data_IF_032815673055
#
_entry.id   IF_032815673055
#
_cell.length_a   1.000
_cell.length_b   1.000
_cell.length_c   1.000
_cell.angle_alpha   90.00
_cell.angle_beta   90.00
_cell.angle_gamma   90.00
#
_symmetry.space_group_name_H-M   'P 1'
#
loop_
_entity.id
_entity.type
_entity.pdbx_description
1 polymer ?
#
# COMPACT_ATOMS: atom_id res chain seq x y z
N UNK A 1 2.75 5.58 -1.67
CA UNK A 1 3.52 4.20 -2.13
C UNK A 1 3.96 4.09 -0.91
N UNK A 2 4.60 5.67 -0.17
CA UNK A 2 5.61 5.75 0.87
C UNK A 2 5.02 4.83 2.12
N UNK A 3 3.89 5.36 2.40
CA UNK A 3 2.70 4.46 3.26
C UNK A 3 2.84 2.74 3.45
N UNK A 4 2.77 2.22 2.31
CA UNK A 4 2.82 0.82 2.21
C UNK A 4 3.84 0.35 2.01
N UNK A 5 4.98 0.94 1.59
CA UNK A 5 6.57 0.71 1.99
C UNK A 5 6.72 0.76 3.25
N UNK A 6 6.15 1.34 4.21
CA UNK A 6 6.32 1.17 6.40
C UNK A 6 6.00 0.30 6.63
N UNK A 7 4.39 0.44 5.85
CA UNK A 7 3.60 -0.99 6.96
C UNK A 7 4.23 -2.29 6.09
N UNK A 8 4.84 -2.83 4.96
CA UNK A 8 5.48 -3.51 4.29
C UNK A 8 7.35 -3.69 4.62
N UNK A 9 7.66 -2.77 5.69
CA UNK A 9 8.72 -2.33 6.25
C UNK A 9 9.66 -4.01 7.28
N UNK A 10 10.51 -4.23 7.61
CA UNK A 10 11.19 -5.54 8.44
C UNK A 10 10.29 -5.44 9.74
N UNK A 11 10.22 -4.06 10.30
CA UNK A 11 10.20 -3.72 11.83
C UNK A 11 8.60 -3.85 11.49
N UNK A 12 7.54 -3.90 10.50
CA UNK A 12 6.27 -3.90 10.58
C UNK A 12 5.40 -5.34 10.49
N UNK A 13 6.36 -5.68 9.60
CA UNK A 13 5.91 -7.26 8.92
C UNK A 13 5.92 -8.12 10.01
N UNK A 14 6.80 -8.04 11.25
CA UNK A 14 6.96 -8.89 12.23
C UNK A 14 5.51 -9.39 13.23
N UNK A 15 4.81 -7.91 13.09
CA UNK A 15 3.31 -8.10 14.06
C UNK A 15 1.94 -8.06 13.06
N UNK A 16 2.88 -7.12 11.90
CA UNK A 16 1.42 -7.13 10.82
C UNK A 16 0.94 -8.22 9.67
N UNK A 17 2.01 -9.17 9.62
CA UNK A 17 1.61 -9.91 8.19
C UNK A 17 1.76 -9.86 7.25
N UNK A 18 1.89 -8.08 6.94
CA UNK A 18 1.87 -7.65 5.64
C UNK A 18 3.12 -7.40 4.86
N UNK A 19 3.39 -8.50 4.21
CA UNK A 19 4.54 -8.10 3.43
C UNK A 19 4.42 -7.59 1.92
N UNK A 20 5.29 -6.88 1.48
CA UNK A 20 5.05 -6.31 -0.09
C UNK A 20 4.17 -7.45 -0.58
N UNK A 21 4.60 -8.43 -0.73
CA UNK A 21 3.32 -9.43 -1.79
C UNK A 21 1.93 -9.56 -1.63
N UNK A 22 2.01 -9.13 0.13
CA UNK A 22 0.15 -9.15 0.75
C UNK A 22 -0.51 -7.80 0.22
N UNK A 23 0.35 -6.81 0.24
CA UNK A 23 0.38 -5.38 0.02
C UNK A 23 -0.11 -5.13 -1.96
N UNK A 24 0.75 -5.79 -2.40
CA UNK A 24 0.41 -5.93 -3.76
C UNK A 24 -0.88 -6.79 -4.41
N UNK A 25 -1.42 -7.85 -3.74
CA UNK A 25 -2.35 -8.70 -3.88
C UNK A 25 -3.48 -7.89 -3.27
N UNK A 26 -3.65 -6.98 -2.22
CA UNK A 26 -4.85 -6.29 -1.80
C UNK A 26 -4.90 -4.99 -2.05
N UNK A 27 -3.78 -4.29 -2.65
CA UNK A 27 -4.09 -2.76 -3.34
C UNK A 27 -3.58 -2.51 -4.87
N UNK A 28 -3.30 -3.86 -5.57
CA UNK A 28 -3.25 -4.31 -6.72
C UNK A 28 -4.71 -3.76 -7.59
N UNK A 29 -5.54 -4.01 -7.60
CA UNK A 29 -6.75 -4.27 -8.22
C UNK A 29 -7.38 -2.39 -7.75
N UNK A 30 -6.97 -2.06 -6.37
CA UNK A 30 -7.88 -0.89 -6.13
C UNK A 30 -6.98 0.58 -6.84
N UNK A 31 -5.38 0.19 -7.24
CA UNK A 31 -4.39 1.34 -7.40
C UNK A 31 -4.71 1.30 -8.66
N UNK A 32 -4.98 0.16 -9.62
CA UNK A 32 -4.68 -0.54 -10.81
C UNK A 32 -6.00 -0.95 -11.63
N UNK A 33 -7.10 -0.55 -10.99
CA UNK A 33 -7.91 -1.33 -12.01
C UNK A 33 -8.84 -0.74 -13.22
N UNK A 34 -9.29 -1.64 -14.29
CA UNK A 34 -9.51 -1.39 -15.06
C UNK A 34 -11.06 -1.39 -14.80
N UNK A 35 -11.78 -0.27 -14.76
CA UNK A 35 -13.27 -0.51 -14.13
C UNK A 35 -14.54 -1.16 -14.56
N UNK A 36 -14.02 -1.89 -15.97
CA UNK A 36 -14.97 -2.09 -16.84
C UNK A 36 -15.02 -3.39 -17.12
N UNK A 37 -14.27 -4.34 -16.81
CA UNK A 37 -13.69 -6.00 -17.61
C UNK A 37 -14.66 -6.94 -16.84
N UNK A 38 -15.28 -7.48 -17.92
CA UNK A 38 -15.60 -8.94 -17.78
C UNK A 38 -14.68 -9.47 -17.12
N UNK A 39 -15.77 -10.90 -15.99
CA UNK A 39 -14.69 -12.03 -16.08
C UNK A 39 -13.92 -12.97 -16.96
N UNK A 40 -12.97 -12.62 -17.20
CA UNK A 40 -12.19 -13.71 -18.50
C UNK A 40 -10.57 -13.92 -17.85
N UNK A 41 -9.52 -15.05 -18.76
CA UNK A 41 -8.60 -15.61 -18.03
C UNK A 41 -7.44 -14.34 -18.37
N UNK A 42 -8.01 -13.61 -19.04
CA UNK A 42 -6.52 -12.50 -19.67
C UNK A 42 -6.71 -11.71 -18.36
N UNK A 43 -8.06 -11.19 -17.58
CA UNK A 43 -8.50 -10.28 -16.91
C UNK A 43 -7.51 -10.91 -15.27
N UNK A 44 -7.48 -12.07 -15.12
CA UNK A 44 -6.77 -12.60 -14.06
C UNK A 44 -5.75 -12.62 -14.25
N UNK A 45 -4.87 -12.91 -14.84
CA UNK A 45 -3.57 -12.72 -15.29
C UNK A 45 -3.36 -10.99 -15.64
N UNK A 46 -4.03 -10.47 -15.60
CA UNK A 46 -3.84 -9.32 -15.27
C UNK A 46 -4.25 -8.35 -13.75
N UNK A 47 -4.87 -8.90 -13.22
CA UNK A 47 -4.80 -9.16 -11.87
C UNK A 47 -3.40 -9.35 -10.99
N UNK A 48 -2.89 -10.19 -11.30
CA UNK A 48 -1.31 -10.88 -11.29
C UNK A 48 -0.14 -9.76 -11.48
N UNK A 49 -0.55 -9.14 -12.78
CA UNK A 49 0.17 -8.58 -13.32
C UNK A 49 -0.10 -7.54 -12.28
N UNK A 50 -0.95 -6.85 -11.91
CA UNK A 50 -1.35 -4.94 -10.79
C UNK A 50 -0.70 -5.71 -9.64
N UNK A 51 -1.07 -7.14 -8.97
CA UNK A 51 -0.53 -7.39 -7.74
C UNK A 51 0.82 -7.00 -7.24
N UNK A 52 2.08 -7.17 -8.93
CA UNK A 52 2.74 -7.17 -9.17
C UNK A 52 3.78 -6.32 -9.00
N UNK A 53 3.32 -5.00 -9.90
CA UNK A 53 3.45 -3.74 -10.07
C UNK A 53 3.38 -2.86 -8.95
N UNK A 54 2.67 -3.62 -7.98
CA UNK A 54 2.04 -2.55 -7.00
C UNK A 54 2.95 -3.24 -5.89
N UNK A 55 3.52 -4.48 -5.43
CA UNK A 55 4.48 -5.00 -5.13
C UNK A 55 5.58 -4.34 -5.01
N UNK A 56 6.28 -4.25 -6.28
CA UNK A 56 7.86 -3.54 -6.95
C UNK A 56 7.60 -2.34 -6.63
N UNK A 57 6.46 -1.14 -6.79
CA UNK A 57 6.26 -0.18 -6.35
C UNK A 57 6.46 0.27 -4.66
N UNK A 58 6.15 -0.85 -4.20
CA UNK A 58 5.88 -0.78 -2.59
C UNK A 58 7.56 -1.42 -2.29
N UNK A 59 8.23 -2.10 -2.64
CA UNK A 59 9.03 -2.64 -2.01
C UNK A 59 10.65 -1.85 -2.55
N UNK A 60 10.32 -1.22 -3.88
CA UNK A 60 11.50 -0.29 -4.11
C UNK A 60 11.37 1.19 -4.42
N UNK A 61 10.42 1.81 -3.41
CA UNK A 61 9.93 3.21 -3.43
C UNK A 61 11.31 4.15 -3.70
N UNK A 62 12.39 3.96 -3.18
CA UNK A 62 13.50 4.63 -3.66
C UNK A 62 14.04 4.74 -4.63
N UNK A 63 14.14 3.61 -5.49
CA UNK A 63 14.53 3.53 -6.75
C UNK A 63 13.44 4.13 -7.85
N UNK A 64 12.35 3.94 -7.35
CA UNK A 64 11.03 4.48 -8.16
C UNK A 64 10.76 5.52 -8.56
N UNK A 65 10.24 6.24 -6.89
CA UNK A 65 9.98 7.40 -6.56
C UNK A 65 10.96 8.99 -6.75
N UNK A 66 12.45 8.08 -6.57
CA UNK A 66 13.73 9.50 -6.37
C UNK A 66 13.93 9.94 -5.02
N UNK A 67 13.32 8.98 -3.86
CA UNK A 67 13.08 9.60 -2.67
C UNK A 67 14.26 9.31 -1.90
N UNK A 68 14.76 10.14 -0.88
CA UNK A 68 15.97 9.58 0.28
C UNK A 68 14.92 8.61 1.41
N UNK A 69 16.52 8.14 1.93
CA UNK A 69 15.53 7.78 3.65
C UNK A 69 14.98 8.71 4.30
N UNK A 70 15.96 10.16 4.74
CA UNK A 70 15.51 10.80 5.25
C UNK A 70 14.28 11.78 4.53
N UNK A 71 14.20 11.68 4.01
CA UNK A 71 12.83 12.12 3.03
C UNK A 71 11.42 11.07 3.94
N UNK A 72 11.61 9.90 3.46
CA UNK A 72 10.77 9.39 3.82
C UNK A 72 10.37 9.07 5.56
N UNK A 73 11.58 9.16 6.32
CA UNK A 73 11.30 9.54 7.63
C UNK A 73 10.60 11.10 8.05
N UNK A 74 11.31 12.17 7.30
CA UNK A 74 9.77 13.02 7.60
C UNK A 74 8.50 12.80 7.14
N UNK A 75 8.35 12.32 6.34
CA UNK A 75 6.83 11.72 5.94
C UNK A 75 6.03 10.94 6.92
N UNK A 76 7.01 10.05 7.65
CA UNK A 76 6.39 9.27 8.83
C UNK A 76 5.75 10.49 9.88
N UNK A 77 6.27 11.42 10.21
CA UNK A 77 5.87 12.31 11.28
C UNK A 77 4.86 12.75 11.12
N UNK A 78 4.78 13.43 9.87
CA UNK A 78 3.45 14.23 9.51
C UNK A 78 2.12 13.52 9.62
N UNK A 79 1.94 11.98 9.84
CA UNK A 79 1.26 11.30 9.68
C UNK A 79 0.43 10.94 11.09
N UNK A 80 0.75 11.04 12.14
CA UNK A 80 0.58 11.11 13.51
C UNK A 80 -0.78 12.53 13.87
N UNK A 81 -0.44 13.58 13.35
CA UNK A 81 -1.16 14.83 13.57
C UNK A 81 -3.17 14.55 13.25
N UNK A 82 -3.65 13.36 12.51
CA UNK A 82 -4.69 13.57 11.74
C UNK A 82 -5.82 12.39 12.37
N UNK A 83 -5.38 11.58 13.40
CA UNK A 83 -6.39 10.51 13.86
C UNK A 83 -6.94 10.88 15.49
N UNK A 84 -7.20 12.22 15.16
CA UNK A 84 -7.44 12.75 16.71
C UNK A 84 -9.19 13.52 17.05
N UNK A 85 -9.82 13.22 15.86
CA UNK A 85 -11.24 13.97 15.97
C UNK A 85 -12.75 12.70 14.96
N UNK A 86 -12.86 11.75 15.31
CA UNK A 86 -13.92 10.96 15.33
C UNK A 86 -14.55 10.11 16.26
N UNK A 87 -15.14 10.88 17.35
CA UNK A 87 -15.93 9.96 18.67
C UNK A 87 -17.14 9.42 17.53
N UNK A 88 -16.84 8.16 18.22
CA UNK A 88 -18.00 7.22 17.66
C UNK A 88 -19.23 8.24 19.07
N UNK A 89 -20.48 9.39 19.20
CA UNK A 89 -20.89 9.04 19.78
C UNK A 89 -22.07 7.62 19.76
N UNK A 90 -22.02 6.99 20.18
CA UNK A 90 -23.27 6.43 20.48
C UNK A 90 -24.37 6.67 20.97
N UNK A 91 -25.23 6.91 20.15
CA UNK A 91 -26.71 7.63 20.76
C UNK A 91 -26.78 6.54 21.21
N UNK A 92 -27.45 6.62 22.95
CA UNK A 92 -28.23 5.29 23.57
C UNK A 92 -29.71 4.93 22.95
#
# INVERSE_FOLDING_TARGET
MYHLHRVSSPEHVKTNCMPPSNIGIVFGPNLLQQREMIPSLELLANMSYQAKVVEIMAAHVHDIFNVSEEELKLLENESIEDEGNERFVGED
#
